data_IF_143319184298
#
_entry.id   IF_143319184298
#
_cell.length_a   1.000
_cell.length_b   1.000
_cell.length_c   1.000
_cell.angle_alpha   90.00
_cell.angle_beta   90.00
_cell.angle_gamma   90.00
#
_symmetry.space_group_name_H-M   'P 1'
#
loop_
_entity.id
_entity.type
_entity.pdbx_description
1 polymer ?
#
# COMPACT_ATOMS: atom_id res chain seq x y z
N UNK A 1 -8.84 17.36 9.77
CA UNK A 1 -8.94 15.87 9.78
C UNK A 1 -10.03 14.97 8.95
N UNK A 2 -9.52 14.26 7.72
CA UNK A 2 -10.64 13.59 7.31
C UNK A 2 -10.90 12.47 8.03
N UNK A 3 -12.30 12.18 8.35
CA UNK A 3 -12.50 11.13 8.80
C UNK A 3 -12.50 9.81 8.38
N UNK A 4 -12.97 10.35 7.01
CA UNK A 4 -13.33 9.11 6.14
C UNK A 4 -12.18 8.32 5.54
N UNK A 5 -11.73 6.86 5.74
CA UNK A 5 -10.68 6.35 5.31
C UNK A 5 -10.53 5.61 3.60
N UNK A 6 -9.55 6.00 3.40
CA UNK A 6 -9.05 5.73 1.93
C UNK A 6 -8.85 4.23 1.39
N UNK A 7 -9.12 3.20 1.05
CA UNK A 7 -9.05 1.99 0.79
C UNK A 7 -8.16 1.39 -0.50
N UNK A 8 -6.84 1.48 -1.30
CA UNK A 8 -6.82 1.42 -2.40
C UNK A 8 -6.63 0.10 -3.01
N UNK A 9 -6.62 -0.75 -4.23
CA UNK A 9 -6.30 -1.95 -4.60
C UNK A 9 -5.05 -1.43 -5.47
N UNK A 10 -3.43 -2.85 -4.65
CA UNK A 10 -2.55 -2.26 -5.37
C UNK A 10 -2.77 -3.57 -6.40
N UNK A 11 -1.51 -2.83 -7.70
CA UNK A 11 -1.42 -3.93 -8.53
C UNK A 11 0.20 -3.48 -9.13
N UNK A 12 0.44 -4.35 -10.23
CA UNK A 12 1.96 -3.94 -10.56
C UNK A 12 1.82 -2.05 -11.45
N UNK A 13 1.22 -1.70 -11.51
CA UNK A 13 1.01 -0.12 -11.52
C UNK A 13 1.45 0.88 -10.79
N UNK A 14 1.20 -0.28 -9.43
CA UNK A 14 1.33 0.95 -7.79
C UNK A 14 1.74 -0.09 -7.03
N UNK A 15 2.44 -1.13 -7.66
CA UNK A 15 3.45 -1.64 -6.13
C UNK A 15 4.87 -1.16 -5.78
N UNK A 16 5.58 -0.05 -7.01
CA UNK A 16 6.74 0.59 -6.58
C UNK A 16 6.71 1.11 -5.10
N UNK A 17 7.63 1.42 -4.48
CA UNK A 17 8.03 2.18 -3.05
C UNK A 17 7.60 3.57 -3.28
N UNK A 18 8.17 4.30 -4.63
CA UNK A 18 8.09 5.77 -4.81
C UNK A 18 6.73 5.39 -5.33
N UNK A 19 5.68 4.88 -6.04
CA UNK A 19 4.41 5.15 -6.14
C UNK A 19 3.39 4.92 -4.84
N UNK A 20 3.64 3.98 -3.95
CA UNK A 20 3.36 3.72 -2.89
C UNK A 20 3.50 5.06 -1.46
N UNK A 21 4.60 5.60 -1.78
CA UNK A 21 4.63 6.59 -1.31
C UNK A 21 3.74 7.84 -1.52
N UNK A 22 4.08 7.92 -2.75
CA UNK A 22 3.26 8.90 -3.14
C UNK A 22 1.43 8.67 -3.06
N UNK A 23 0.75 7.57 -2.87
CA UNK A 23 -0.42 7.13 -2.61
C UNK A 23 -0.57 7.61 -1.04
N UNK A 24 0.38 7.27 -0.20
CA UNK A 24 0.06 7.28 1.18
C UNK A 24 0.49 8.96 1.68
N UNK A 25 1.14 9.78 0.97
CA UNK A 25 1.31 11.48 0.78
C UNK A 25 -0.28 11.68 0.55
N UNK A 26 -0.45 11.36 -0.74
CA UNK A 26 -2.30 11.42 -1.24
C UNK A 26 -3.47 11.24 -0.04
N UNK A 27 -3.33 10.19 0.74
CA UNK A 27 -4.13 10.28 1.91
C UNK A 27 -5.00 8.15 1.74
N UNK A 28 -3.94 7.75 1.15
CA UNK A 28 -4.15 6.26 1.24
C UNK A 28 -3.98 5.75 2.87
N UNK A 29 -4.85 5.19 3.44
CA UNK A 29 -4.91 4.48 4.96
C UNK A 29 -5.10 2.88 4.69
N UNK A 30 -5.61 2.22 3.63
CA UNK A 30 -5.60 0.66 3.67
C UNK A 30 -5.14 0.43 2.19
N UNK A 31 -4.35 -0.50 2.50
CA UNK A 31 -3.77 -1.36 1.30
C UNK A 31 -4.65 -2.37 1.11
N UNK A 32 -5.31 -2.71 0.02
CA UNK A 32 -6.29 -4.33 -0.26
C UNK A 32 -5.58 -4.42 -1.45
N UNK A 33 -5.24 -5.98 -1.18
CA UNK A 33 -4.61 -7.03 -2.42
C UNK A 33 -5.38 -7.52 -2.16
N UNK A 34 -5.85 -7.89 -3.96
CA UNK A 34 -7.12 -8.82 -4.31
C UNK A 34 -6.29 -10.20 -4.71
N UNK A 35 -6.59 -11.31 -4.00
CA UNK A 35 -6.19 -12.80 -3.96
C UNK A 35 -6.82 -13.07 -5.43
N UNK A 36 -8.00 -12.70 -6.30
CA UNK A 36 -8.18 -13.17 -7.30
C UNK A 36 -7.45 -13.05 -8.54
N UNK A 37 -6.28 -12.46 -8.09
CA UNK A 37 -4.61 -12.21 -9.05
C UNK A 37 -3.55 -12.41 -8.20
N UNK A 38 -2.49 -12.23 -8.79
CA UNK A 38 -1.07 -12.53 -8.66
C UNK A 38 -0.89 -13.59 -7.60
N UNK A 39 0.52 -13.51 -7.37
CA UNK A 39 0.87 -15.24 -6.84
C UNK A 39 1.28 -14.72 -5.04
N UNK A 40 1.37 -15.69 -4.74
CA UNK A 40 1.48 -15.18 -2.82
C UNK A 40 3.35 -14.75 -2.67
N UNK A 41 4.23 -14.75 -3.38
CA UNK A 41 5.23 -14.07 -3.31
C UNK A 41 5.18 -12.14 -4.08
N UNK A 42 4.48 -12.37 -4.64
CA UNK A 42 4.02 -10.89 -5.71
C UNK A 42 3.43 -10.37 -3.81
N UNK A 43 2.37 -10.67 -3.58
CA UNK A 43 1.46 -10.64 -2.29
C UNK A 43 2.17 -10.23 -1.05
N UNK A 44 3.42 -10.91 -1.07
CA UNK A 44 4.14 -10.89 0.08
C UNK A 44 5.44 -9.45 0.09
N UNK A 45 6.05 -9.44 -1.34
CA UNK A 45 6.80 -8.59 -1.85
C UNK A 45 5.97 -7.12 -1.57
N UNK A 46 4.92 -6.90 -1.89
CA UNK A 46 4.32 -5.52 -1.56
C UNK A 46 4.08 -5.18 -0.07
N UNK A 47 3.28 -6.31 0.85
CA UNK A 47 3.14 -6.56 1.83
C UNK A 47 4.46 -5.47 3.07
N UNK A 48 5.30 -6.30 2.81
CA UNK A 48 7.16 -5.76 3.17
C UNK A 48 7.73 -4.18 2.97
N UNK A 49 6.82 -4.01 1.66
CA UNK A 49 7.12 -2.93 1.15
C UNK A 49 6.44 -2.04 1.85
N UNK A 50 4.92 -1.92 1.79
CA UNK A 50 3.76 -1.71 2.71
C UNK A 50 4.60 -0.99 4.53
N UNK A 51 4.82 -1.98 4.75
CA UNK A 51 5.12 -2.05 6.08
C UNK A 51 6.81 -1.45 6.54
N UNK A 52 7.28 -1.64 5.36
CA UNK A 52 8.71 -0.87 5.74
C UNK A 52 8.15 0.73 5.91
N UNK A 53 7.52 1.24 4.17
CA UNK A 53 7.02 2.69 4.75
C UNK A 53 6.22 3.37 5.29
N UNK A 54 5.45 2.60 6.23
CA UNK A 54 4.90 2.72 7.06
C UNK A 54 5.50 3.41 8.17
N UNK A 55 6.39 2.13 8.45
CA UNK A 55 7.56 2.84 10.18
C UNK A 55 8.60 3.76 9.34
N UNK A 56 8.46 3.87 8.17
CA UNK A 56 9.89 4.90 7.81
C UNK A 56 9.41 6.41 7.93
N UNK A 57 7.95 6.41 7.29
CA UNK A 57 7.17 7.40 7.67
C UNK A 57 6.22 8.19 8.58
N UNK A 58 6.16 6.68 9.73
CA UNK A 58 5.98 6.60 10.85
C UNK A 58 4.16 7.15 10.29
N UNK A 59 3.66 6.56 9.56
CA UNK A 59 2.42 6.70 9.52
C UNK A 59 1.07 5.29 9.68
N UNK A 60 0.35 4.85 10.29
CA UNK A 60 -0.69 3.51 10.53
C UNK A 60 -0.58 3.42 8.77
N UNK A 61 -0.79 2.26 7.94
CA UNK A 61 -1.39 1.75 7.21
C UNK A 61 -1.57 0.34 7.01
#
# INVERSE_FOLDING_TARGET
MKQTKIVATIGPASESKEVLQKMIVAGLNVVRLNFSHGAYEWHKMVIDRVRALSREMNVPI
#
